data_IF_650599756589
#
_entry.id   IF_650599756589
#
_cell.length_a   1.000
_cell.length_b   1.000
_cell.length_c   1.000
_cell.angle_alpha   90.00
_cell.angle_beta   90.00
_cell.angle_gamma   90.00
#
_symmetry.space_group_name_H-M   'P 1'
#
loop_
_entity.id
_entity.type
_entity.pdbx_description
1 polymer ?
#
# COMPACT_ATOMS: atom_id res chain seq x y z
N UNK A 1 -5.66 -0.70 12.80
CA UNK A 1 -6.02 -0.99 14.33
C UNK A 1 -5.02 -0.91 15.25
N UNK A 2 -3.87 -1.33 15.57
CA UNK A 2 -3.06 -1.61 16.54
C UNK A 2 -2.76 -0.13 17.08
N UNK A 3 -2.11 0.75 16.03
CA UNK A 3 -1.55 2.18 16.19
C UNK A 3 -2.75 3.05 16.79
N UNK A 4 -3.76 2.95 16.31
CA UNK A 4 -4.85 3.79 16.71
C UNK A 4 -5.32 2.97 18.41
N UNK A 5 -5.26 1.78 18.69
CA UNK A 5 -5.61 1.47 19.93
C UNK A 5 -4.84 2.10 20.95
N UNK A 6 -3.24 1.68 21.29
CA UNK A 6 -2.66 3.17 21.54
C UNK A 6 -2.91 4.70 21.55
N UNK A 7 -3.17 5.36 20.90
CA UNK A 7 -3.60 6.58 20.41
C UNK A 7 -4.62 6.76 21.53
N UNK A 8 -5.95 5.98 21.29
CA UNK A 8 -6.85 6.00 22.67
C UNK A 8 -6.96 5.65 23.75
N UNK A 9 -5.85 4.57 23.97
CA UNK A 9 -5.66 3.97 25.76
C UNK A 9 -4.93 5.51 26.23
N UNK A 10 -3.39 5.84 25.57
CA UNK A 10 -2.53 7.03 25.71
C UNK A 10 -4.01 8.10 26.07
N UNK A 11 -4.50 8.53 25.08
CA UNK A 11 -5.44 9.45 24.77
C UNK A 11 -6.19 9.42 25.78
N UNK A 12 -6.84 8.45 26.89
CA UNK A 12 -7.61 8.74 27.77
C UNK A 12 -9.24 8.29 27.42
N UNK A 13 -9.14 7.98 26.07
CA UNK A 13 -10.53 7.56 25.01
C UNK A 13 -11.12 5.83 25.20
N UNK A 14 -10.11 5.75 25.80
CA UNK A 14 -10.01 3.82 25.90
C UNK A 14 -9.66 3.63 27.52
N UNK A 15 -10.22 2.53 28.00
CA UNK A 15 -9.64 1.59 29.11
C UNK A 15 -8.37 0.57 28.86
N UNK A 16 -9.09 0.07 27.94
CA UNK A 16 -8.59 -1.31 27.55
C UNK A 16 -8.66 -1.45 26.08
N UNK A 17 -7.52 -2.35 25.84
CA UNK A 17 -7.55 -2.83 24.17
C UNK A 17 -9.08 -3.00 23.22
N UNK A 18 -10.09 -3.83 24.07
CA UNK A 18 -11.16 -4.03 23.79
C UNK A 18 -12.22 -3.10 23.51
N UNK A 19 -11.96 -2.29 24.41
CA UNK A 19 -12.86 -0.88 24.50
C UNK A 19 -12.11 -0.16 23.04
N UNK A 20 -10.50 0.00 22.99
CA UNK A 20 -10.50 1.00 22.02
C UNK A 20 -10.89 0.37 20.40
N UNK A 21 -10.35 -1.14 20.37
CA UNK A 21 -10.44 -1.53 18.90
C UNK A 21 -13.12 -2.05 18.71
N UNK A 22 -13.30 -2.04 19.95
CA UNK A 22 -14.51 -1.71 19.66
C UNK A 22 -15.04 -0.30 19.13
N UNK A 23 -14.34 0.61 19.83
CA UNK A 23 -14.89 1.97 19.38
C UNK A 23 -14.15 2.11 17.93
N UNK A 24 -13.26 1.60 17.73
CA UNK A 24 -12.47 1.53 16.35
C UNK A 24 -13.51 0.77 15.24
N UNK A 25 -13.35 -0.20 15.30
CA UNK A 25 -14.27 -0.93 14.76
C UNK A 25 -15.86 -0.26 14.09
N UNK A 26 -16.71 0.14 15.49
CA UNK A 26 -17.97 0.77 14.74
C UNK A 26 -17.70 2.16 13.67
N UNK A 27 -16.40 2.96 14.02
CA UNK A 27 -16.19 4.15 13.16
C UNK A 27 -15.92 3.50 11.99
N UNK A 28 -15.42 2.68 11.74
CA UNK A 28 -14.93 2.33 9.67
C UNK A 28 -16.18 1.37 9.83
N UNK A 29 -17.54 0.56 10.71
CA UNK A 29 -18.12 0.02 9.89
C UNK A 29 -19.90 0.55 9.41
N UNK A 30 -19.56 2.13 10.70
CA UNK A 30 -20.82 3.26 10.35
C UNK A 30 -20.77 4.39 9.63
N UNK A 31 -19.22 3.95 8.75
CA UNK A 31 -18.86 5.16 7.79
C UNK A 31 -18.64 6.25 8.60
N UNK A 32 -18.40 6.68 9.88
CA UNK A 32 -18.32 8.02 10.24
C UNK A 32 -16.21 8.49 10.17
N UNK A 33 -15.52 7.37 9.51
CA UNK A 33 -13.81 7.41 9.72
C UNK A 33 -13.94 7.89 8.53
N UNK A 34 -15.04 7.65 7.40
CA UNK A 34 -14.87 7.80 5.95
C UNK A 34 -14.86 9.45 6.16
N UNK A 35 -16.49 9.43 6.44
CA UNK A 35 -17.19 11.34 6.30
C UNK A 35 -15.82 12.29 7.34
N UNK A 36 -15.35 11.85 8.34
CA UNK A 36 -14.34 12.55 8.99
C UNK A 36 -13.02 12.57 7.80
N UNK A 37 -12.55 11.85 7.29
CA UNK A 37 -11.38 12.14 6.03
C UNK A 37 -12.31 12.99 5.34
N UNK A 38 -12.90 12.54 4.64
CA UNK A 38 -13.68 13.48 3.43
C UNK A 38 -13.80 15.32 4.20
N UNK A 39 -14.46 15.30 5.24
CA UNK A 39 -14.78 16.53 6.08
C UNK A 39 -13.19 17.25 6.06
N UNK A 40 -11.94 16.55 6.35
CA UNK A 40 -10.65 16.69 6.47
C UNK A 40 -9.87 17.03 5.11
N UNK A 41 -10.42 16.44 3.96
CA UNK A 41 -10.09 16.66 2.86
C UNK A 41 -10.68 18.01 2.25
N UNK A 42 -12.05 18.05 2.42
CA UNK A 42 -12.43 19.70 1.81
C UNK A 42 -12.13 20.63 2.77
N UNK A 43 -11.86 20.40 4.24
CA UNK A 43 -11.03 21.59 5.10
C UNK A 43 -9.82 22.07 4.73
N UNK A 44 -8.67 21.22 3.85
CA UNK A 44 -7.73 21.99 3.21
C UNK A 44 -7.23 21.91 2.07
N UNK A 45 -8.87 22.57 0.88
CA UNK A 45 -8.97 22.79 0.02
C UNK A 45 -8.78 21.67 -1.08
N UNK A 46 -9.34 20.43 -0.49
CA UNK A 46 -9.65 19.55 -1.37
C UNK A 46 -10.92 19.17 -2.04
N UNK A 47 -11.45 18.41 -2.95
CA UNK A 47 -13.15 18.55 -3.07
C UNK A 47 -13.86 17.84 -1.87
N UNK A 48 -14.97 18.39 -1.84
CA UNK A 48 -16.11 18.20 -1.02
C UNK A 48 -16.40 16.95 -1.10
N UNK A 49 -16.39 16.28 -2.18
CA UNK A 49 -16.94 14.75 -2.74
C UNK A 49 -15.84 13.95 -2.63
N UNK A 50 -14.94 14.05 -2.03
CA UNK A 50 -13.85 13.23 -2.80
C UNK A 50 -13.90 11.71 -2.57
N UNK A 51 -14.59 11.80 -1.30
CA UNK A 51 -14.32 10.14 -0.59
C UNK A 51 -15.21 9.34 -1.58
N UNK A 52 -16.78 9.83 -2.52
CA UNK A 52 -17.48 9.32 -3.16
C UNK A 52 -17.03 9.59 -4.53
N UNK A 53 -16.15 10.57 -4.98
CA UNK A 53 -15.59 10.55 -6.34
C UNK A 53 -14.49 10.37 -6.52
N UNK A 54 -13.73 10.19 -5.78
CA UNK A 54 -12.24 10.09 -5.43
C UNK A 54 -11.36 9.54 -6.94
N UNK A 55 -12.42 8.51 -8.10
CA UNK A 55 -11.79 8.22 -9.40
C UNK A 55 -11.75 9.43 -10.16
N UNK A 56 -12.57 10.45 -10.04
CA UNK A 56 -12.67 11.83 -10.93
C UNK A 56 -11.50 12.30 -10.80
N UNK A 57 -11.07 12.45 -9.52
CA UNK A 57 -10.13 13.40 -8.75
C UNK A 57 -8.51 12.99 -8.36
N UNK A 58 -8.60 11.67 -8.77
CA UNK A 58 -6.57 10.86 -8.68
C UNK A 58 -6.34 10.67 -10.00
N UNK A 59 -5.19 11.22 -10.28
CA UNK A 59 -4.55 10.99 -11.88
C UNK A 59 -4.28 9.66 -12.07
N UNK A 60 -4.86 9.04 -12.79
CA UNK A 60 -4.91 7.87 -13.37
C UNK A 60 -3.39 7.75 -14.07
N UNK A 61 -2.84 6.56 -14.15
CA UNK A 61 -1.47 6.76 -14.97
C UNK A 61 -1.62 6.21 -16.54
N UNK A 62 -1.29 6.53 -17.20
CA UNK A 62 -1.24 6.27 -18.63
C UNK A 62 -1.00 4.89 -19.23
N UNK A 63 -0.33 3.38 -18.93
CA UNK A 63 -0.02 2.73 -18.81
C UNK A 63 -0.43 1.82 -17.29
N UNK A 64 -1.45 1.09 -16.95
CA UNK A 64 -1.31 0.03 -15.91
C UNK A 64 -1.66 -1.33 -16.50
N UNK A 65 -0.72 -2.09 -16.14
CA UNK A 65 -0.11 -3.25 -16.30
C UNK A 65 0.11 -4.38 -15.14
N UNK A 66 -0.39 -5.32 -15.42
CA UNK A 66 0.04 -6.69 -14.48
C UNK A 66 1.83 -7.38 -14.83
N UNK A 67 2.41 -7.24 -13.92
CA UNK A 67 3.54 -7.91 -14.16
C UNK A 67 3.71 -9.44 -13.24
N UNK A 68 3.60 -10.20 -14.40
CA UNK A 68 3.63 -11.94 -13.80
C UNK A 68 5.38 -12.28 -13.68
N UNK A 69 5.46 -13.77 -12.86
CA UNK A 69 6.55 -13.90 -12.54
C UNK A 69 7.30 -14.45 -13.63
N UNK A 70 8.21 -15.12 -13.65
CA UNK A 70 9.05 -15.62 -14.84
C UNK A 70 9.06 -17.41 -14.24
N UNK A 71 8.64 -17.69 -13.41
CA UNK A 71 8.14 -19.08 -13.21
C UNK A 71 7.13 -19.18 -11.95
N UNK A 72 6.01 -20.38 -11.73
CA UNK A 72 5.48 -20.28 -10.97
C UNK A 72 6.13 -20.85 -9.60
N UNK A 73 5.63 -20.40 -8.36
CA UNK A 73 5.90 -20.43 -7.29
C UNK A 73 5.21 -19.74 -5.93
N UNK A 74 6.16 -20.12 -4.61
CA UNK A 74 5.24 -19.44 -3.34
C UNK A 74 6.49 -17.63 -3.12
N UNK A 75 5.59 -16.79 -3.00
CA UNK A 75 6.46 -15.42 -2.63
C UNK A 75 6.97 -15.74 -1.14
N UNK A 76 8.49 -16.46 -1.40
CA UNK A 76 9.55 -16.71 -0.31
C UNK A 76 10.03 -15.03 0.70
N UNK A 77 10.78 -14.00 -0.67
CA UNK A 77 11.44 -13.17 0.08
C UNK A 77 10.84 -11.60 -1.06
N UNK A 78 10.72 -10.51 -0.51
CA UNK A 78 10.76 -9.54 -0.92
C UNK A 78 11.47 -8.25 -0.67
N UNK A 79 12.82 -7.39 -1.34
CA UNK A 79 12.93 -6.95 -1.12
C UNK A 79 12.13 -5.12 -0.71
N UNK A 80 11.74 -5.27 0.08
CA UNK A 80 10.83 -3.77 -0.02
C UNK A 80 11.44 -2.28 -0.47
N UNK A 81 13.17 -2.79 0.34
CA UNK A 81 14.12 -1.40 -0.34
C UNK A 81 14.17 -1.24 -1.76
N UNK A 82 14.37 -1.90 -2.83
CA UNK A 82 14.28 -2.37 -3.93
C UNK A 82 12.92 -1.63 -4.59
N UNK A 83 12.03 -2.51 -3.95
CA UNK A 83 10.91 -2.29 -4.64
C UNK A 83 10.54 -0.49 -4.12
N UNK A 84 10.65 0.15 -2.90
CA UNK A 84 10.88 1.94 -3.06
C UNK A 84 11.46 2.59 -3.89
N UNK A 85 13.14 2.00 -4.18
CA UNK A 85 13.97 2.19 -5.32
C UNK A 85 12.93 2.45 -6.45
N UNK A 86 12.48 1.46 -7.26
CA UNK A 86 11.35 1.26 -8.20
C UNK A 86 10.62 2.36 -8.38
N UNK A 87 9.23 2.48 -7.17
CA UNK A 87 8.55 3.84 -7.18
C UNK A 87 9.49 5.40 -7.50
N UNK A 88 10.56 5.28 -6.66
CA UNK A 88 11.63 6.81 -7.16
C UNK A 88 11.97 6.86 -8.65
N UNK A 89 12.35 5.36 -9.12
CA UNK A 89 12.98 5.53 -10.50
C UNK A 89 11.27 5.95 -11.27
N UNK A 90 10.31 5.05 -11.20
CA UNK A 90 9.51 5.31 -11.98
C UNK A 90 8.57 7.38 -12.00
N UNK A 91 9.39 7.90 -11.17
CA UNK A 91 9.14 9.00 -10.69
C UNK A 91 7.84 9.63 -9.63
N UNK A 92 7.05 8.54 -8.82
CA UNK A 92 6.50 8.32 -7.94
C UNK A 92 7.11 9.15 -6.83
N UNK A 93 8.61 9.31 -6.21
CA UNK A 93 9.16 10.05 -5.61
C UNK A 93 10.03 10.74 -6.12
N UNK A 94 11.24 11.81 -5.41
CA UNK A 94 12.21 12.44 -5.38
C UNK A 94 13.30 11.76 -5.64
N UNK A 95 14.48 11.97 -6.76
CA UNK A 95 16.16 11.66 -6.24
C UNK A 95 17.05 12.91 -5.83
N UNK A 96 15.95 13.84 -6.09
CA UNK A 96 16.78 15.31 -5.33
C UNK A 96 15.42 16.09 -5.23
N UNK A 97 15.88 17.21 -4.07
CA UNK A 97 14.32 17.73 -3.31
C UNK A 97 13.78 18.36 -4.67
N UNK A 98 14.12 18.92 -5.59
CA UNK A 98 13.84 19.47 -6.27
C UNK A 98 12.64 18.97 -7.46
N UNK A 99 13.08 17.37 -7.67
CA UNK A 99 12.52 16.82 -8.40
C UNK A 99 10.58 17.23 -7.93
N UNK A 100 10.19 16.76 -9.65
CA UNK A 100 8.38 17.04 -9.59
C UNK A 100 8.38 15.02 -9.67
N UNK A 101 6.97 15.13 -9.08
CA UNK A 101 6.38 13.33 -8.49
C UNK A 101 4.95 13.72 -9.64
N UNK A 102 5.25 12.04 -10.02
CA UNK A 102 3.96 11.66 -10.86
C UNK A 102 3.12 11.07 -9.52
N UNK A 103 1.91 11.81 -9.44
CA UNK A 103 0.99 11.03 -8.47
C UNK A 103 0.62 9.64 -9.16
N UNK A 104 0.36 9.73 -10.43
CA UNK A 104 -0.80 8.53 -10.47
C UNK A 104 0.61 7.28 -11.06
N UNK A 105 1.96 7.40 -10.55
CA UNK A 105 2.68 6.12 -10.76
C UNK A 105 2.73 5.44 -9.51
N UNK A 106 2.78 3.86 -9.41
CA UNK A 106 3.18 3.29 -8.37
C UNK A 106 2.69 1.74 -8.98
N UNK A 107 2.45 0.94 -7.59
CA UNK A 107 2.06 -0.16 -7.71
C UNK A 107 0.53 -0.80 -6.76
N UNK A 108 -0.25 -1.54 -7.54
CA UNK A 108 -1.19 -1.97 -6.48
C UNK A 108 -1.50 -3.21 -6.89
N UNK A 109 -1.97 -4.31 -6.25
CA UNK A 109 -2.42 -5.94 -6.26
C UNK A 109 -0.89 -6.54 -5.52
N UNK A 110 -0.63 -5.58 -4.96
CA UNK A 110 1.36 -6.46 -4.61
C UNK A 110 0.61 -8.25 -4.20
N UNK A 111 1.20 -9.01 -3.97
CA UNK A 111 1.85 -10.04 -3.54
C UNK A 111 2.07 -10.20 -2.46
N UNK A 112 1.38 -11.02 -1.35
CA UNK A 112 1.95 -11.33 0.11
C UNK A 112 3.14 -12.66 0.18
N UNK A 113 4.08 -12.29 1.66
CA UNK A 113 4.90 -13.45 1.51
C UNK A 113 3.77 -14.54 2.02
N UNK A 114 3.97 -15.79 1.38
CA UNK A 114 3.20 -17.00 1.17
C UNK A 114 2.61 -16.99 0.39
N UNK A 115 1.96 -15.92 -0.62
CA UNK A 115 0.98 -16.38 -1.69
C UNK A 115 1.65 -16.42 -2.98
N UNK A 116 1.07 -18.15 -3.38
CA UNK A 116 1.08 -18.10 -4.81
C UNK A 116 1.02 -18.05 -5.86
N UNK A 117 1.85 -18.11 -6.68
CA UNK A 117 2.39 -17.01 -7.86
C UNK A 117 2.43 -17.84 -9.23
N UNK A 118 1.30 -17.54 -10.50
CA UNK A 118 1.37 -18.05 -11.63
C UNK A 118 1.32 -17.43 -12.77
N UNK A 119 0.61 -18.23 -13.94
CA UNK A 119 0.43 -17.02 -14.52
C UNK A 119 -0.95 -16.33 -15.01
N UNK A 120 -1.65 -16.70 -14.06
CA UNK A 120 -3.08 -15.89 -13.87
C UNK A 120 -3.08 -14.85 -12.56
N UNK A 121 -2.01 -15.03 -11.54
CA UNK A 121 -1.70 -14.19 -10.67
C UNK A 121 -0.72 -13.56 -10.56
N UNK A 122 -0.48 -12.23 -10.92
CA UNK A 122 0.63 -11.51 -10.91
C UNK A 122 1.62 -11.12 -9.50
N UNK A 123 2.71 -10.36 -9.66
CA UNK A 123 3.06 -10.26 -8.58
C UNK A 123 2.80 -8.87 -8.11
N UNK A 124 2.26 -8.10 -9.21
CA UNK A 124 1.71 -6.86 -8.81
C UNK A 124 1.49 -6.19 -10.09
N UNK A 125 0.46 -5.23 -9.97
CA UNK A 125 0.08 -4.34 -11.18
C UNK A 125 0.77 -2.67 -11.19
N UNK A 126 1.30 -2.58 -12.23
CA UNK A 126 2.49 -1.63 -11.73
C UNK A 126 1.87 -0.45 -12.77
N UNK A 127 1.45 0.77 -12.37
CA UNK A 127 1.35 2.33 -13.16
C UNK A 127 2.28 2.84 -13.51
N UNK A 128 2.47 3.00 -14.39
CA UNK A 128 3.37 3.83 -15.42
C UNK A 128 3.21 4.96 -15.97
N UNK A 129 3.92 6.05 -16.38
CA UNK A 129 3.57 7.34 -17.04
C UNK A 129 3.61 6.36 -19.10
N UNK A 130 4.83 5.55 -19.05
CA UNK A 130 4.89 5.00 -20.60
C UNK A 130 5.40 3.56 -20.65
N UNK A 131 5.63 2.89 -21.51
CA UNK A 131 5.97 1.42 -21.48
C UNK A 131 7.24 1.00 -21.46
N UNK A 132 8.33 1.92 -21.83
CA UNK A 132 9.71 1.86 -21.39
C UNK A 132 10.08 2.09 -19.79
N UNK A 133 8.79 3.03 -19.08
CA UNK A 133 8.86 2.97 -17.74
C UNK A 133 8.62 1.87 -16.82
N UNK A 134 7.64 1.69 -17.79
CA UNK A 134 6.84 -0.29 -17.23
C UNK A 134 7.52 -1.35 -17.08
N UNK A 135 9.05 -1.26 -18.41
CA UNK A 135 9.95 -2.26 -18.47
C UNK A 135 10.60 -2.02 -17.40
N UNK A 136 11.33 -1.21 -16.86
CA UNK A 136 12.18 -0.96 -15.98
C UNK A 136 12.14 -1.46 -14.88
N UNK A 137 10.38 -0.78 -14.47
CA UNK A 137 9.89 -1.12 -13.07
C UNK A 137 9.32 -2.70 -13.10
N UNK A 138 9.39 -3.51 -13.95
CA UNK A 138 8.61 -4.67 -14.22
C UNK A 138 10.13 -5.89 -13.54
N UNK A 139 11.14 -5.25 -14.26
CA UNK A 139 12.31 -5.89 -14.13
C UNK A 139 12.61 -5.99 -12.39
N UNK A 140 12.84 -4.55 -12.14
CA UNK A 140 13.12 -4.12 -10.76
C UNK A 140 11.96 -5.38 -9.72
N UNK A 141 10.81 -4.78 -9.82
CA UNK A 141 10.08 -5.81 -9.09
C UNK A 141 9.83 -7.55 -9.45
N UNK A 142 10.38 -8.16 -10.49
CA UNK A 142 10.71 -9.55 -10.67
C UNK A 142 12.22 -9.96 -9.71
N UNK A 143 13.04 -8.57 -9.47
CA UNK A 143 14.07 -8.91 -9.21
C UNK A 143 14.09 -9.35 -7.66
N UNK A 144 13.23 -8.03 -7.22
CA UNK A 144 13.20 -7.67 -5.52
C UNK A 144 12.08 -8.65 -5.06
N UNK A 145 11.57 -9.80 -5.75
CA UNK A 145 10.67 -10.94 -5.08
C UNK A 145 11.41 -12.09 -5.43
N UNK A 146 11.39 -13.26 -4.51
CA UNK A 146 11.87 -14.19 -4.74
C UNK A 146 10.89 -15.11 -4.32
N UNK A 147 10.67 -16.22 -5.11
CA UNK A 147 10.10 -17.50 -5.18
C UNK A 147 10.75 -18.67 -4.92
N UNK A 148 9.78 -19.44 -3.81
CA UNK A 148 10.55 -20.95 -3.90
C UNK A 148 9.18 -22.00 -3.94
N UNK A 149 9.41 -23.05 -3.86
CA UNK A 149 8.59 -24.33 -4.39
C UNK A 149 7.22 -24.42 -2.87
N UNK A 150 7.60 -23.43 -1.93
CA UNK A 150 6.95 -23.78 -0.49
C UNK A 150 6.80 -22.38 0.18
N UNK A 151 5.98 -22.12 0.39
CA UNK A 151 5.56 -20.55 1.84
C UNK A 151 6.51 -20.70 2.71
N UNK A 152 6.78 -19.67 3.27
CA UNK A 152 8.05 -19.20 4.53
C UNK A 152 6.77 -19.23 5.34
N UNK A 153 7.47 -19.81 6.35
CA UNK A 153 6.67 -19.53 8.02
C UNK A 153 6.29 -17.88 8.02
N UNK A 154 4.76 -17.97 9.13
CA UNK A 154 3.74 -16.64 9.05
C UNK A 154 4.70 -16.00 9.93
N UNK A 155 5.12 -14.53 9.66
CA UNK A 155 5.53 -13.86 10.60
C UNK A 155 4.63 -13.04 11.51
N UNK A 156 4.43 -12.65 12.50
CA UNK A 156 3.26 -11.22 13.15
C UNK A 156 4.13 -9.88 12.42
N UNK A 157 2.30 -9.05 12.41
CA UNK A 157 2.72 -8.17 11.63
C UNK A 157 2.88 -7.12 12.96
N UNK A 158 2.68 -7.42 14.32
CA UNK A 158 3.35 -6.95 15.04
C UNK A 158 4.12 -7.92 16.20
N UNK A 159 5.57 -7.55 16.66
CA UNK A 159 6.20 -8.38 16.88
C UNK A 159 5.69 -7.79 18.30
N UNK A 160 5.73 -6.54 18.83
CA UNK A 160 5.87 -6.35 20.25
C UNK A 160 5.26 -4.68 20.64
N UNK A 161 4.90 -4.67 21.87
CA UNK A 161 4.52 -3.70 22.24
C UNK A 161 5.67 -3.01 23.46
N UNK A 162 5.76 -1.81 23.02
CA UNK A 162 7.06 -0.74 24.19
C UNK A 162 6.09 0.07 24.69
N UNK A 163 5.92 -0.04 26.01
CA UNK A 163 5.49 1.07 27.16
C UNK A 163 6.35 1.27 28.56
N UNK A 164 6.16 2.31 28.83
CA UNK A 164 6.71 2.55 30.34
C UNK A 164 6.42 1.35 31.49
#
# INVERSE_FOLDING_TARGET
>A
MALCIEMLISGQLAKDDAQARAKLQAVLDNGKAAEVFGRMVAAQKGPTDFVENYDKYLPAAMLSKAVYADTEGFVSAMDTRALGMAVVSMGGGRRQASDTIDYSVGFTDMVRLGDSVDGQRPLAVIHAKDEANWQEAAKAVKAAIILDDKAPASTPSIYRRITE
#
